data_IF_443388352092
#
_entry.id   IF_443388352092
#
_cell.length_a   1.000
_cell.length_b   1.000
_cell.length_c   1.000
_cell.angle_alpha   90.00
_cell.angle_beta   90.00
_cell.angle_gamma   90.00
#
_symmetry.space_group_name_H-M   'P 1'
#
loop_
_entity.id
_entity.type
_entity.pdbx_description
1 polymer ?
2 water ?
#
# COMPACT_ATOMS: atom_id res chain seq x y z
N UNK A 5 -16.83 9.95 -2.47
CA UNK A 5 -15.53 9.31 -2.07
C UNK A 5 -14.33 10.03 -2.69
N UNK A 6 -14.14 11.29 -2.32
CA UNK A 6 -13.03 12.10 -2.83
C UNK A 6 -11.70 11.59 -2.27
N UNK A 7 -10.80 11.19 -3.16
CA UNK A 7 -9.48 10.70 -2.77
C UNK A 7 -8.59 11.82 -2.20
N UNK A 8 -7.67 11.45 -1.31
CA UNK A 8 -6.57 12.33 -0.96
C UNK A 8 -5.54 12.35 -2.10
N UNK A 9 -4.55 13.23 -1.99
CA UNK A 9 -3.50 13.29 -3.00
C UNK A 9 -2.54 12.10 -2.89
N UNK A 10 -1.73 11.87 -3.93
CA UNK A 10 -0.73 10.81 -3.89
C UNK A 10 0.25 11.00 -2.72
N UNK A 11 0.67 12.23 -2.45
CA UNK A 11 1.53 12.49 -1.30
C UNK A 11 0.83 12.13 0.01
N UNK A 12 -0.42 12.55 0.15
CA UNK A 12 -1.18 12.22 1.36
C UNK A 12 -1.35 10.70 1.53
N UNK A 13 -1.47 9.99 0.40
CA UNK A 13 -1.52 8.53 0.42
C UNK A 13 -0.19 7.92 0.87
N UNK A 14 0.90 8.35 0.23
CA UNK A 14 2.26 7.89 0.56
C UNK A 14 2.51 8.07 2.08
N UNK A 15 2.27 9.28 2.56
CA UNK A 15 2.55 9.61 3.96
C UNK A 15 1.62 8.93 4.96
N UNK A 16 0.36 8.79 4.60
CA UNK A 16 -0.62 8.15 5.48
C UNK A 16 -0.67 8.88 6.82
N UNK A 17 -0.90 8.13 7.91
CA UNK A 17 -0.92 8.77 9.23
C UNK A 17 0.47 9.24 9.70
N UNK A 18 1.53 8.89 8.96
CA UNK A 18 2.89 9.32 9.31
C UNK A 18 3.61 8.34 10.23
N UNK A 19 2.91 7.28 10.62
CA UNK A 19 3.45 6.22 11.48
C UNK A 19 2.92 4.87 11.02
N UNK A 20 3.54 3.78 11.45
CA UNK A 20 3.13 2.46 10.99
C UNK A 20 3.53 2.27 9.55
N UNK A 21 2.82 1.37 8.86
CA UNK A 21 3.09 1.07 7.46
C UNK A 21 1.85 0.47 6.85
N UNK A 22 1.99 0.00 5.62
CA UNK A 22 0.85 -0.57 4.90
C UNK A 22 1.18 -1.97 4.41
N UNK A 23 0.21 -2.87 4.57
CA UNK A 23 0.31 -4.22 4.03
C UNK A 23 -0.53 -4.29 2.77
N UNK A 24 -0.04 -5.05 1.79
CA UNK A 24 -0.85 -5.36 0.64
C UNK A 24 -1.90 -6.39 1.07
N UNK A 25 -3.17 -6.01 0.97
CA UNK A 25 -4.26 -6.90 1.39
C UNK A 25 -4.78 -7.75 0.24
N UNK A 26 -5.20 -7.10 -0.84
CA UNK A 26 -5.72 -7.83 -2.00
C UNK A 26 -5.13 -7.26 -3.26
N UNK A 27 -4.95 -8.13 -4.27
CA UNK A 27 -4.45 -7.70 -5.56
C UNK A 27 -5.00 -8.58 -6.67
N UNK A 28 -5.03 -8.03 -7.88
CA UNK A 28 -5.31 -8.85 -9.07
C UNK A 28 -4.10 -9.70 -9.48
N UNK A 29 -2.93 -9.43 -8.89
CA UNK A 29 -1.70 -10.11 -9.30
C UNK A 29 -1.54 -11.45 -8.62
N UNK A 30 -1.29 -12.49 -9.42
CA UNK A 30 -1.00 -13.83 -8.88
C UNK A 30 0.46 -13.95 -8.48
N UNK A 31 0.75 -14.94 -7.64
CA UNK A 31 2.12 -15.25 -7.24
C UNK A 31 2.79 -14.24 -6.33
N UNK A 32 2.02 -13.33 -5.71
CA UNK A 32 2.60 -12.38 -4.76
C UNK A 32 3.00 -13.09 -3.47
N UNK A 33 4.15 -12.70 -2.92
CA UNK A 33 4.60 -13.24 -1.65
C UNK A 33 3.75 -12.69 -0.49
N UNK A 34 3.38 -13.56 0.45
CA UNK A 34 2.63 -13.17 1.63
C UNK A 34 3.34 -12.03 2.34
N UNK A 35 2.55 -11.18 3.00
CA UNK A 35 3.07 -10.15 3.89
C UNK A 35 3.83 -9.04 3.17
N UNK A 36 3.60 -8.90 1.87
CA UNK A 36 4.07 -7.72 1.14
C UNK A 36 3.68 -6.44 1.87
N UNK A 37 4.66 -5.55 2.08
CA UNK A 37 4.39 -4.33 2.84
C UNK A 37 5.26 -3.20 2.31
N UNK A 38 4.87 -1.98 2.66
CA UNK A 38 5.74 -0.80 2.51
C UNK A 38 5.61 0.02 3.79
N UNK A 39 6.68 0.73 4.14
CA UNK A 39 6.67 1.61 5.31
C UNK A 39 7.47 2.86 5.00
N UNK A 40 6.82 4.01 5.09
CA UNK A 40 7.49 5.28 4.87
C UNK A 40 8.15 5.87 6.10
N UNK A 41 9.23 6.60 5.87
CA UNK A 41 9.95 7.32 6.92
C UNK A 41 10.64 8.51 6.27
N UNK A 42 11.24 9.37 7.09
CA UNK A 42 12.00 10.51 6.57
C UNK A 42 11.18 11.32 5.58
N UNK A 43 9.97 11.68 6.00
CA UNK A 43 9.06 12.38 5.11
C UNK A 43 9.46 13.84 4.96
N UNK A 44 9.56 14.28 3.72
CA UNK A 44 9.83 15.67 3.40
C UNK A 44 8.61 16.21 2.67
N UNK A 45 7.78 16.98 3.41
CA UNK A 45 6.50 17.43 2.89
C UNK A 45 6.64 18.44 1.75
N UNK A 46 7.67 19.27 1.81
CA UNK A 46 7.91 20.29 0.76
C UNK A 46 8.27 19.63 -0.57
N UNK A 47 9.20 18.68 -0.50
CA UNK A 47 9.71 17.97 -1.68
C UNK A 47 8.79 16.84 -2.11
N UNK A 48 7.93 16.40 -1.19
CA UNK A 48 7.10 15.21 -1.36
C UNK A 48 7.98 14.00 -1.66
N UNK A 49 8.97 13.79 -0.79
CA UNK A 49 9.85 12.63 -0.87
C UNK A 49 9.89 11.93 0.48
N UNK A 50 10.18 10.63 0.43
CA UNK A 50 10.32 9.83 1.65
C UNK A 50 11.28 8.68 1.41
N UNK A 51 11.73 8.06 2.50
CA UNK A 51 12.37 6.77 2.43
C UNK A 51 11.27 5.73 2.53
N UNK A 52 11.28 4.76 1.61
CA UNK A 52 10.42 3.59 1.71
C UNK A 52 11.26 2.40 2.09
N UNK A 53 10.79 1.66 3.07
CA UNK A 53 11.29 0.33 3.39
C UNK A 53 10.20 -0.63 2.94
N UNK A 54 10.57 -1.60 2.11
CA UNK A 54 9.56 -2.50 1.56
C UNK A 54 10.06 -3.92 1.56
N UNK A 55 9.14 -4.86 1.47
CA UNK A 55 9.52 -6.25 1.40
C UNK A 55 8.32 -7.14 1.60
N UNK A 56 8.58 -8.36 2.04
CA UNK A 56 7.55 -9.37 2.20
C UNK A 56 8.08 -10.47 3.11
N UNK A 58 10.19 -13.28 4.27
CA UNK A 58 11.42 -13.91 3.85
C UNK A 58 11.55 -15.26 4.51
N UNK A 59 12.79 -15.64 4.82
CA UNK A 59 13.09 -16.89 5.50
C UNK A 59 13.10 -16.65 7.01
N UNK A 60 12.97 -17.73 7.78
CA UNK A 60 13.05 -17.66 9.24
C UNK A 60 11.97 -16.83 9.92
N UNK A 61 10.83 -16.72 9.25
CA UNK A 61 9.70 -15.93 9.74
C UNK A 61 10.06 -14.46 9.99
N UNK A 62 11.01 -13.95 9.22
CA UNK A 62 11.38 -12.54 9.28
C UNK A 62 11.01 -11.85 7.97
N UNK A 64 11.59 -9.46 4.85
CA UNK A 64 12.68 -8.89 4.06
C UNK A 64 12.56 -7.38 4.16
N UNK A 65 13.69 -6.69 3.95
CA UNK A 65 13.72 -5.22 3.98
C UNK A 65 14.65 -4.73 2.89
N UNK A 66 14.15 -3.82 2.06
CA UNK A 66 14.99 -3.10 1.12
C UNK A 66 14.54 -1.65 1.18
N UNK A 67 15.46 -0.71 0.97
CA UNK A 67 15.05 0.69 0.98
C UNK A 67 15.10 1.30 -0.42
N UNK A 68 14.34 2.38 -0.59
CA UNK A 68 14.36 3.18 -1.80
C UNK A 68 13.80 4.56 -1.49
N UNK A 69 14.11 5.52 -2.34
CA UNK A 69 13.50 6.84 -2.23
C UNK A 69 12.14 6.77 -2.90
N UNK A 70 11.11 7.21 -2.18
CA UNK A 70 9.77 7.33 -2.73
C UNK A 70 9.52 8.79 -3.06
N UNK A 71 8.87 9.04 -4.19
CA UNK A 71 8.54 10.39 -4.61
C UNK A 71 7.19 10.40 -5.28
N UNK A 72 6.77 11.57 -5.75
CA UNK A 72 5.46 11.73 -6.39
C UNK A 72 5.64 12.26 -7.80
N UNK A 73 4.93 11.66 -8.74
CA UNK A 73 4.87 12.19 -10.10
C UNK A 73 3.41 12.17 -10.51
N UNK A 74 2.83 13.35 -10.67
CA UNK A 74 1.41 13.45 -10.92
C UNK A 74 0.66 12.79 -9.78
N UNK A 75 -0.22 11.86 -10.12
CA UNK A 75 -1.00 11.19 -9.07
C UNK A 75 -0.47 9.78 -8.82
N UNK A 76 0.84 9.61 -9.01
CA UNK A 76 1.50 8.32 -8.78
C UNK A 76 2.58 8.42 -7.70
N UNK A 77 2.64 7.38 -6.89
CA UNK A 77 3.73 7.17 -5.96
C UNK A 77 4.82 6.41 -6.72
N UNK A 78 6.01 7.00 -6.75
CA UNK A 78 7.12 6.49 -7.53
C UNK A 78 8.17 5.82 -6.63
N UNK A 79 8.47 4.55 -6.90
CA UNK A 79 9.52 3.83 -6.18
C UNK A 79 10.30 3.08 -7.25
N UNK A 80 11.55 3.47 -7.49
CA UNK A 80 12.29 2.95 -8.65
C UNK A 80 11.52 3.30 -9.90
N UNK A 81 11.26 2.28 -10.74
CA UNK A 81 10.48 2.49 -11.96
C UNK A 81 8.98 2.30 -11.78
N UNK A 82 8.58 1.87 -10.57
CA UNK A 82 7.17 1.59 -10.29
C UNK A 82 6.44 2.91 -10.03
N UNK A 83 5.44 3.23 -10.85
CA UNK A 83 4.58 4.38 -10.64
C UNK A 83 3.21 3.85 -10.30
N UNK A 84 2.86 3.90 -9.01
CA UNK A 84 1.59 3.39 -8.53
C UNK A 84 0.58 4.52 -8.53
N UNK A 85 -0.37 4.48 -9.48
CA UNK A 85 -1.37 5.53 -9.60
C UNK A 85 -2.42 5.37 -8.52
N UNK A 86 -2.71 6.47 -7.81
CA UNK A 86 -3.72 6.43 -6.76
C UNK A 86 -5.12 6.50 -7.37
N UNK A 88 -7.93 5.50 -5.26
CA UNK A 88 -8.58 6.10 -4.10
C UNK A 88 -7.71 5.87 -2.88
N UNK A 89 -7.52 6.90 -2.08
CA UNK A 89 -6.89 6.75 -0.77
C UNK A 89 -7.58 7.65 0.23
N UNK A 90 -7.69 7.19 1.48
CA UNK A 90 -8.19 8.06 2.54
C UNK A 90 -7.06 8.72 3.33
N UNK A 91 -5.80 8.41 2.99
CA UNK A 91 -4.67 8.98 3.70
C UNK A 91 -4.48 8.49 5.13
N UNK A 92 -5.25 7.48 5.53
CA UNK A 92 -5.34 7.06 6.94
C UNK A 92 -5.30 5.56 7.13
N UNK A 93 -6.08 4.84 6.33
CA UNK A 93 -6.34 3.43 6.62
C UNK A 93 -6.17 2.53 5.41
N UNK A 94 -6.33 3.06 4.19
CA UNK A 94 -6.28 2.21 3.01
C UNK A 94 -6.02 2.98 1.72
N UNK A 95 -5.48 2.28 0.73
CA UNK A 95 -5.25 2.83 -0.61
C UNK A 95 -5.64 1.81 -1.65
N UNK A 96 -6.19 2.28 -2.75
CA UNK A 96 -6.36 1.47 -3.94
C UNK A 96 -5.50 2.10 -5.02
N UNK A 97 -4.55 1.32 -5.55
CA UNK A 97 -3.64 1.83 -6.57
C UNK A 97 -3.57 0.89 -7.78
N UNK A 98 -3.09 1.44 -8.88
CA UNK A 98 -2.87 0.68 -10.10
C UNK A 98 -1.37 0.70 -10.39
N UNK A 99 -0.79 -0.49 -10.59
CA UNK A 99 0.63 -0.61 -10.87
C UNK A 99 0.83 -1.77 -11.81
N UNK A 100 1.52 -1.54 -12.94
CA UNK A 100 1.83 -2.62 -13.87
C UNK A 100 0.56 -3.39 -14.28
N UNK A 101 -0.52 -2.63 -14.45
CA UNK A 101 -1.82 -3.17 -14.86
C UNK A 101 -2.55 -3.96 -13.80
N UNK A 102 -2.05 -3.93 -12.56
CA UNK A 102 -2.69 -4.62 -11.43
C UNK A 102 -3.41 -3.62 -10.55
N UNK A 103 -4.52 -4.07 -9.94
CA UNK A 103 -5.26 -3.28 -8.98
C UNK A 103 -4.95 -3.83 -7.60
N UNK A 104 -4.49 -2.95 -6.71
CA UNK A 104 -4.02 -3.34 -5.39
C UNK A 104 -4.75 -2.58 -4.32
N UNK A 105 -5.16 -3.30 -3.29
CA UNK A 105 -5.77 -2.69 -2.09
C UNK A 105 -4.81 -2.88 -0.91
N UNK A 106 -4.31 -1.75 -0.40
CA UNK A 106 -3.36 -1.72 0.70
C UNK A 106 -4.07 -1.24 1.96
N UNK A 107 -3.67 -1.79 3.10
CA UNK A 107 -4.28 -1.40 4.39
C UNK A 107 -3.21 -1.01 5.41
N UNK A 108 -3.53 0.01 6.20
CA UNK A 108 -2.61 0.44 7.23
C UNK A 108 -2.48 -0.61 8.30
N UNK A 109 -1.34 -0.62 9.00
CA UNK A 109 -1.09 -1.62 10.03
C UNK A 109 -2.15 -1.57 11.14
N UNK A 110 -2.78 -0.42 11.32
CA UNK A 110 -3.83 -0.25 12.34
C UNK A 110 -5.15 -0.88 11.94
N UNK A 111 -5.28 -1.26 10.67
CA UNK A 111 -6.54 -1.76 10.13
C UNK A 111 -6.57 -3.28 9.94
N UNK A 112 -5.51 -3.95 10.36
CA UNK A 112 -5.35 -5.38 10.04
C UNK A 112 -6.25 -6.34 10.84
N UNK A 113 -6.89 -5.86 11.91
CA UNK A 113 -7.82 -6.67 12.68
C UNK A 113 -9.27 -6.32 12.34
N UNK A 114 -9.46 -5.63 11.21
CA UNK A 114 -10.80 -5.25 10.75
C UNK A 114 -10.90 -5.28 9.24
N UNK A 115 -10.34 -6.35 8.69
CA UNK A 115 -10.18 -6.55 7.26
C UNK A 115 -11.52 -6.66 6.51
N UNK A 116 -12.58 -6.93 7.29
CA UNK A 116 -13.94 -7.00 6.76
C UNK A 116 -14.75 -5.72 6.97
N UNK A 117 -14.12 -4.72 7.59
CA UNK A 117 -14.78 -3.42 7.86
C UNK A 117 -13.93 -2.22 7.44
N UNK A 118 -13.39 -2.33 6.24
CA UNK A 118 -12.57 -1.26 5.68
C UNK A 118 -13.43 -0.13 5.12
N UNK A 119 -12.82 1.04 5.01
CA UNK A 119 -13.41 2.19 4.36
C UNK A 119 -14.14 1.76 3.08
N UNK A 120 -15.44 2.07 3.02
CA UNK A 120 -16.28 1.69 1.88
C UNK A 120 -15.74 2.29 0.57
N UNK A 121 -15.09 3.45 0.65
CA UNK A 121 -14.50 4.03 -0.56
C UNK A 121 -13.38 3.16 -1.11
N UNK A 122 -12.61 2.49 -0.24
CA UNK A 122 -11.52 1.64 -0.68
C UNK A 122 -12.05 0.37 -1.29
N UNK A 123 -12.96 -0.29 -0.59
CA UNK A 123 -13.45 -1.55 -1.11
C UNK A 123 -14.28 -1.32 -2.39
N UNK A 124 -15.09 -0.26 -2.42
CA UNK A 124 -15.83 0.03 -3.64
C UNK A 124 -14.88 0.26 -4.82
N UNK A 125 -13.84 1.05 -4.61
CA UNK A 125 -12.93 1.36 -5.73
C UNK A 125 -12.20 0.09 -6.18
N UNK A 126 -11.77 -0.72 -5.22
CA UNK A 126 -11.10 -1.98 -5.58
C UNK A 126 -12.04 -2.88 -6.39
N UNK A 127 -13.28 -3.03 -5.91
CA UNK A 127 -14.21 -3.95 -6.55
C UNK A 127 -14.59 -3.43 -7.95
N UNK A 128 -14.71 -2.11 -8.09
CA UNK A 128 -15.01 -1.54 -9.40
C UNK A 128 -13.85 -1.74 -10.38
N UNK A 129 -12.65 -1.41 -9.93
CA UNK A 129 -11.52 -1.39 -10.84
C UNK A 129 -11.01 -2.77 -11.22
N UNK A 130 -11.25 -3.77 -10.35
CA UNK A 130 -10.74 -5.09 -10.70
C UNK A 130 -11.56 -5.78 -11.77
N UNK A 131 -12.78 -5.30 -12.03
CA UNK A 131 -13.57 -5.87 -13.12
C UNK A 131 -13.83 -7.34 -12.86
N UNK A 132 -13.61 -8.17 -13.89
CA UNK A 132 -13.85 -9.61 -13.78
C UNK A 132 -12.59 -10.40 -13.40
N UNK A 133 -11.52 -9.71 -13.00
CA UNK A 133 -10.28 -10.38 -12.66
C UNK A 133 -10.33 -10.98 -11.26
N UNK A 134 -9.94 -12.27 -11.10
CA UNK A 134 -9.89 -12.84 -9.76
C UNK A 134 -8.97 -12.08 -8.80
N UNK A 135 -9.41 -11.95 -7.56
CA UNK A 135 -8.59 -11.33 -6.53
C UNK A 135 -7.74 -12.36 -5.79
N UNK A 136 -6.67 -11.89 -5.19
CA UNK A 136 -5.75 -12.70 -4.42
C UNK A 136 -5.53 -12.00 -3.08
N UNK A 137 -5.52 -12.77 -2.01
CA UNK A 137 -5.35 -12.21 -0.67
C UNK A 137 -3.90 -12.43 -0.23
N UNK A 138 -3.22 -11.34 0.11
CA UNK A 138 -1.77 -11.39 0.37
C UNK A 138 -1.43 -11.25 1.87
N UNK A 139 -2.27 -10.53 2.59
CA UNK A 139 -2.12 -10.35 4.02
C UNK A 139 -2.67 -11.54 4.79
N UNK A 140 -1.98 -11.91 5.87
CA UNK A 140 -2.50 -12.87 6.85
C UNK A 140 -2.17 -12.36 8.24
N UNK A 141 -2.99 -12.72 9.23
CA UNK A 141 -2.83 -12.18 10.57
C UNK A 141 -1.50 -12.53 11.22
N UNK A 142 -0.91 -13.63 10.76
CA UNK A 142 0.37 -14.12 11.28
C UNK A 142 1.58 -13.43 10.64
N UNK A 143 1.33 -12.49 9.72
CA UNK A 143 2.44 -11.67 9.20
C UNK A 143 3.14 -10.95 10.34
N UNK A 144 4.49 -10.84 10.27
CA UNK A 144 5.17 -10.04 11.28
C UNK A 144 4.76 -8.59 11.25
N UNK A 145 5.05 -7.89 12.35
CA UNK A 145 4.91 -6.45 12.41
C UNK A 145 5.86 -5.78 11.43
N UNK A 147 8.85 -3.52 10.09
CA UNK A 147 10.21 -3.25 10.59
C UNK A 147 10.31 -1.89 11.30
N UNK A 148 11.19 -1.79 12.31
CA UNK A 148 11.40 -0.51 12.99
C UNK A 148 12.83 0.03 12.89
#
# INVERSE_FOLDING_TARGET
XQQQCDTVSAWQSLRGPGTGGYYLFKTTEGGKTDCTYVKGSNFNDAAQTATYTYGNXGSGNQXTQQTASASISGNAIVVGTDHSEVXYSDGSTCDVVRLNGQIELWIHSSATSNTGNLNSCCTDKFNQEKGSRPEHVVYRSTCPNXPQ
#
